data_IF_177763038828
#
_entry.id   IF_177763038828
#
_cell.length_a   1.000
_cell.length_b   1.000
_cell.length_c   1.000
_cell.angle_alpha   90.00
_cell.angle_beta   90.00
_cell.angle_gamma   90.00
#
_symmetry.space_group_name_H-M   'P 1'
#
loop_
_entity.id
_entity.type
_entity.pdbx_description
1 polymer ?
#
# COMPACT_ATOMS: atom_id res chain seq x y z
N UNK A 1 -37.66 -28.75 -5.72
CA UNK A 1 -36.26 -28.93 -6.48
C UNK A 1 -35.22 -28.45 -5.54
N UNK A 2 -34.60 -29.31 -5.15
CA UNK A 2 -33.22 -29.19 -4.16
C UNK A 2 -31.83 -28.27 -5.03
N UNK A 3 -31.92 -27.09 -4.08
CA UNK A 3 -30.68 -26.76 -4.43
C UNK A 3 -29.82 -27.61 -3.84
N UNK A 4 -29.54 -28.55 -4.40
CA UNK A 4 -27.79 -29.03 -3.23
C UNK A 4 -26.63 -28.28 -4.18
N UNK A 5 -26.46 -27.37 -2.11
CA UNK A 5 -25.32 -26.51 -2.24
C UNK A 5 -23.96 -27.48 -2.62
N UNK A 6 -23.14 -27.09 -3.68
CA UNK A 6 -22.12 -27.81 -4.20
C UNK A 6 -20.82 -27.05 -3.36
N UNK A 7 -20.04 -28.24 -2.59
CA UNK A 7 -18.87 -27.77 -1.48
C UNK A 7 -18.22 -27.44 -2.38
N UNK A 8 -16.99 -25.84 -2.32
CA UNK A 8 -16.04 -25.86 -3.02
C UNK A 8 -15.02 -26.74 -2.64
N UNK A 9 -14.69 -27.34 -4.57
CA UNK A 9 -13.48 -28.41 -4.22
C UNK A 9 -12.18 -27.87 -3.34
N UNK A 10 -12.09 -28.92 -2.31
CA UNK A 10 -10.90 -28.50 -2.14
C UNK A 10 -9.37 -28.18 -2.98
N UNK A 11 -9.32 -26.86 -2.80
CA UNK A 11 -8.22 -26.63 -3.68
C UNK A 11 -6.62 -27.30 -3.29
N UNK A 12 -6.26 -28.58 -4.27
CA UNK A 12 -5.12 -29.07 -3.84
C UNK A 12 -4.01 -28.27 -2.94
N UNK A 13 -3.32 -28.21 -2.38
CA UNK A 13 -2.58 -27.70 -0.97
C UNK A 13 -1.59 -27.08 -1.80
N UNK A 14 -1.17 -26.01 -1.94
CA UNK A 14 -0.16 -25.21 -2.48
C UNK A 14 1.41 -26.04 -2.23
N UNK A 15 2.41 -26.84 -2.93
CA UNK A 15 2.96 -27.37 -2.96
C UNK A 15 4.33 -26.29 -2.21
N UNK A 16 4.26 -25.68 -2.66
CA UNK A 16 4.93 -23.92 -1.91
C UNK A 16 5.34 -23.97 -0.29
N UNK A 17 3.38 -24.42 -0.14
CA UNK A 17 3.44 -23.54 1.28
C UNK A 17 4.18 -24.34 2.96
N UNK A 18 4.90 -23.74 3.16
CA UNK A 18 5.61 -24.35 4.73
C UNK A 18 5.18 -23.91 6.14
N UNK A 19 4.01 -24.75 6.70
CA UNK A 19 3.12 -24.78 7.52
C UNK A 19 3.88 -23.99 9.25
N UNK A 20 5.35 -24.31 9.05
CA UNK A 20 6.10 -24.42 10.32
C UNK A 20 6.82 -23.00 10.12
N UNK A 21 6.80 -22.38 9.26
CA UNK A 21 8.08 -21.16 8.79
C UNK A 21 7.58 -19.79 10.08
N UNK A 22 6.70 -20.00 10.66
CA UNK A 22 6.25 -18.92 12.18
C UNK A 22 6.76 -19.73 13.54
N UNK A 23 6.33 -20.85 13.64
CA UNK A 23 6.42 -21.70 14.91
C UNK A 23 7.57 -20.72 15.83
N UNK A 24 6.94 -20.46 17.52
CA UNK A 24 8.11 -19.70 18.49
C UNK A 24 8.12 -18.35 18.03
N UNK A 25 7.36 -17.67 17.07
CA UNK A 25 7.09 -16.51 16.89
C UNK A 25 5.78 -16.40 17.30
N UNK A 26 5.65 -15.17 18.02
CA UNK A 26 4.37 -14.28 19.00
C UNK A 26 3.58 -13.46 17.43
N UNK A 27 3.07 -14.46 16.39
CA UNK A 27 2.46 -13.44 15.71
C UNK A 27 1.59 -14.76 15.36
N UNK A 28 0.22 -14.61 14.79
CA UNK A 28 -0.56 -14.90 13.87
C UNK A 28 -0.88 -14.97 12.61
N UNK A 29 0.31 -15.21 11.61
CA UNK A 29 0.63 -15.32 10.48
C UNK A 29 -1.03 -15.07 9.32
N UNK A 30 -1.29 -14.33 8.41
CA UNK A 30 -2.58 -14.08 7.73
C UNK A 30 -2.06 -15.19 6.38
N UNK A 31 -2.59 -15.84 5.72
CA UNK A 31 -3.00 -17.02 4.83
C UNK A 31 -1.90 -16.51 3.66
N UNK A 32 -2.43 -15.06 3.07
CA UNK A 32 -1.08 -14.37 2.29
C UNK A 32 -0.03 -14.30 2.74
N UNK A 33 0.44 -13.53 4.08
CA UNK A 33 1.66 -13.86 4.54
C UNK A 33 2.53 -14.99 4.56
N UNK A 34 1.78 -15.87 5.30
CA UNK A 34 2.50 -17.48 4.65
C UNK A 34 2.96 -17.99 3.65
N UNK A 35 1.76 -17.60 2.65
CA UNK A 35 2.05 -18.31 1.52
C UNK A 35 3.49 -17.36 0.41
N UNK A 36 3.68 -15.56 0.60
CA UNK A 36 4.70 -15.11 0.33
C UNK A 36 5.56 -15.31 0.81
N UNK A 37 5.82 -15.48 2.16
CA UNK A 37 7.02 -16.57 3.36
C UNK A 37 7.57 -17.72 2.81
N UNK A 38 6.74 -18.24 2.43
CA UNK A 38 6.66 -19.99 2.20
C UNK A 38 7.41 -19.58 0.87
N UNK A 39 6.96 -19.20 -0.70
CA UNK A 39 7.48 -18.47 -1.66
C UNK A 39 8.98 -18.50 -1.60
N UNK A 40 9.40 -17.59 -1.00
CA UNK A 40 10.56 -16.36 -0.98
C UNK A 40 11.60 -17.23 -0.16
N UNK A 41 11.55 -17.92 0.39
CA UNK A 41 11.64 -19.17 0.96
C UNK A 41 12.92 -20.21 -0.02
N UNK A 42 11.30 -20.96 -0.79
CA UNK A 42 11.68 -22.03 -1.89
C UNK A 42 12.17 -20.86 -2.89
N UNK A 43 12.19 -19.98 -3.11
CA UNK A 43 12.99 -19.36 -4.34
C UNK A 43 14.43 -19.06 -3.69
N UNK A 44 14.31 -18.79 -2.83
CA UNK A 44 16.09 -18.91 -2.43
C UNK A 44 16.73 -20.23 -2.42
N UNK A 45 15.86 -20.66 -2.05
CA UNK A 45 16.67 -22.86 -2.11
C UNK A 45 16.71 -22.97 -3.64
N UNK A 46 15.77 -23.07 -4.21
CA UNK A 46 15.93 -23.51 -5.53
C UNK A 46 14.62 -24.69 -5.80
N UNK A 47 13.38 -25.05 -4.39
CA UNK A 47 12.90 -25.14 -4.23
C UNK A 47 11.65 -24.78 -4.96
N UNK A 48 11.68 -24.29 -5.11
CA UNK A 48 9.89 -23.50 -5.38
C UNK A 48 9.40 -23.87 -6.67
N UNK A 49 8.23 -24.46 -6.91
CA UNK A 49 7.58 -25.29 -8.09
C UNK A 49 6.13 -24.13 -8.56
N UNK A 50 6.95 -23.91 -10.54
CA UNK A 50 5.99 -22.86 -10.48
C UNK A 50 4.68 -23.73 -10.93
N UNK A 51 4.00 -22.44 -11.47
CA UNK A 51 2.73 -22.83 -11.83
C UNK A 51 2.22 -24.06 -12.71
N UNK A 52 3.46 -24.64 -13.55
CA UNK A 52 3.07 -25.56 -14.69
C UNK A 52 4.02 -26.92 -13.86
N UNK A 53 3.72 -26.87 -12.48
CA UNK A 53 4.60 -28.15 -11.82
C UNK A 53 6.35 -28.18 -11.78
N UNK A 54 7.15 -27.40 -12.00
CA UNK A 54 8.29 -27.76 -12.74
C UNK A 54 8.95 -26.99 -11.88
N UNK A 55 10.48 -27.05 -11.27
CA UNK A 55 11.44 -26.82 -9.94
C UNK A 55 11.80 -25.68 -10.63
N UNK A 56 12.06 -24.24 -10.10
CA UNK A 56 12.68 -23.34 -10.70
C UNK A 56 14.13 -23.06 -9.94
N UNK A 57 15.30 -23.02 -10.47
CA UNK A 57 16.45 -22.40 -10.26
C UNK A 57 16.43 -21.80 -8.76
N UNK A 58 17.55 -21.70 -7.93
CA UNK A 58 17.37 -20.67 -6.87
C UNK A 58 17.46 -19.05 -7.56
N UNK A 59 16.60 -18.33 -7.01
CA UNK A 59 17.16 -16.89 -7.42
C UNK A 59 17.97 -16.86 -6.11
N UNK A 60 18.65 -15.16 -6.45
CA UNK A 60 19.63 -14.45 -6.21
C UNK A 60 18.89 -13.26 -5.39
N UNK A 61 17.76 -12.72 -6.19
CA UNK A 61 17.02 -11.50 -5.29
C UNK A 61 15.32 -11.65 -5.23
N UNK A 62 14.73 -11.34 -4.82
CA UNK A 62 13.63 -11.60 -4.59
C UNK A 62 12.57 -10.59 -4.00
N UNK A 63 11.59 -9.68 -4.82
CA UNK A 63 10.90 -8.97 -3.93
C UNK A 63 9.87 -8.98 -3.46
N UNK A 64 9.45 -8.47 -2.58
CA UNK A 64 7.97 -8.96 -1.94
C UNK A 64 7.42 -7.43 -2.22
N UNK A 65 6.16 -7.58 -3.39
CA UNK A 65 5.45 -6.43 -3.07
C UNK A 65 4.35 -6.44 -2.49
N UNK A 66 4.00 -5.80 -1.12
CA UNK A 66 3.05 -6.28 -0.76
C UNK A 66 2.11 -4.77 -0.42
N UNK A 67 1.16 -3.95 0.16
CA UNK A 67 0.62 -2.98 0.13
C UNK A 67 1.16 -2.36 1.94
N UNK A 68 1.49 -1.14 1.68
CA UNK A 68 1.41 -1.02 3.35
C UNK A 68 0.23 -1.06 4.42
N UNK A 69 0.93 -1.58 5.42
CA UNK A 69 -0.05 -2.17 6.41
C UNK A 69 -0.38 -4.00 6.56
N UNK A 70 0.07 -4.14 5.46
CA UNK A 70 0.42 -5.68 4.93
C UNK A 70 1.18 -6.20 6.20
N UNK A 71 2.05 -5.65 6.68
CA UNK A 71 3.05 -6.62 7.47
C UNK A 71 4.48 -7.09 6.80
N UNK A 72 5.15 -6.15 5.84
CA UNK A 72 6.27 -6.48 5.42
C UNK A 72 7.30 -6.90 6.04
N UNK A 73 7.47 -6.01 7.31
CA UNK A 73 8.26 -6.20 8.28
C UNK A 73 8.28 -7.54 8.65
N UNK A 74 7.15 -8.16 9.10
CA UNK A 74 6.95 -9.53 9.81
C UNK A 74 7.24 -10.55 8.44
N UNK A 75 6.94 -10.40 7.25
CA UNK A 75 7.31 -11.04 6.25
C UNK A 75 8.75 -11.43 5.93
N UNK A 76 9.28 -9.96 6.41
CA UNK A 76 10.85 -9.69 5.94
C UNK A 76 11.40 -10.73 6.93
N UNK A 77 10.89 -10.39 8.34
CA UNK A 77 12.03 -10.91 9.68
C UNK A 77 11.56 -12.94 9.40
N UNK A 78 10.79 -13.12 9.20
CA UNK A 78 9.90 -14.79 9.07
C UNK A 78 11.34 -15.39 7.99
N UNK A 79 11.26 -14.79 6.61
CA UNK A 79 12.34 -15.29 5.83
C UNK A 79 13.98 -15.11 6.19
N UNK A 80 14.14 -14.24 6.80
CA UNK A 80 15.22 -13.47 7.27
C UNK A 80 15.49 -14.88 8.68
N UNK A 81 14.95 -15.35 9.48
CA UNK A 81 14.81 -16.08 10.14
C UNK A 81 14.94 -17.51 10.26
N UNK A 82 14.10 -17.86 9.06
CA UNK A 82 14.57 -19.09 8.45
C UNK A 82 15.90 -18.93 7.59
N UNK A 83 16.14 -18.46 7.01
CA UNK A 83 17.72 -18.03 6.00
C UNK A 83 18.80 -18.56 7.06
N UNK A 84 18.84 -17.80 8.19
CA UNK A 84 19.60 -18.03 9.22
C UNK A 84 19.69 -18.74 9.55
N UNK A 85 18.51 -19.55 10.96
CA UNK A 85 18.38 -20.90 11.33
C UNK A 85 18.79 -22.17 10.55
N UNK A 86 18.47 -22.22 9.49
CA UNK A 86 18.42 -23.13 8.21
C UNK A 86 19.73 -23.39 7.64
N UNK A 87 20.22 -22.54 7.29
CA UNK A 87 21.22 -21.69 6.44
C UNK A 87 22.88 -21.51 6.89
N UNK A 88 21.94 -20.88 8.33
CA UNK A 88 23.33 -20.13 8.91
C UNK A 88 23.79 -18.87 8.33
N UNK A 89 23.15 -18.40 7.67
CA UNK A 89 23.25 -16.97 6.87
C UNK A 89 23.16 -15.84 7.78
N UNK A 90 24.35 -14.95 7.89
CA UNK A 90 24.20 -13.43 8.52
C UNK A 90 23.31 -12.64 7.78
N UNK A 91 22.72 -11.91 8.40
CA UNK A 91 21.53 -11.03 8.06
C UNK A 91 22.25 -9.39 8.41
N UNK A 92 21.64 -8.55 6.91
CA UNK A 92 21.80 -7.17 7.28
C UNK A 92 20.63 -6.49 6.95
N UNK A 93 20.11 -5.73 7.63
CA UNK A 93 18.67 -4.83 7.16
C UNK A 93 19.25 -3.31 7.14
N UNK A 94 18.79 -2.88 5.38
CA UNK A 94 18.81 -1.84 5.46
C UNK A 94 17.92 -1.34 5.03
N UNK A 95 17.28 0.40 5.93
CA UNK A 95 16.40 1.14 5.16
C UNK A 95 17.39 2.57 4.70
N UNK A 96 16.61 3.35 4.12
CA UNK A 96 16.56 5.01 4.03
C UNK A 96 16.77 5.39 5.24
N UNK A 97 16.15 5.47 6.59
CA UNK A 97 15.54 6.17 7.48
C UNK A 97 16.04 5.27 8.57
N UNK A 98 16.80 5.61 10.06
CA UNK A 98 16.70 5.39 11.07
C UNK A 98 15.37 4.15 11.85
N UNK A 99 14.89 5.39 11.77
CA UNK A 99 13.53 5.10 12.41
C UNK A 99 12.65 3.60 12.24
N UNK A 100 13.16 3.62 10.64
CA UNK A 100 12.86 2.09 9.82
C UNK A 100 13.28 0.87 10.58
N UNK A 101 14.83 1.01 10.75
CA UNK A 101 16.25 -0.03 11.37
C UNK A 101 15.76 -0.09 12.47
N UNK A 102 15.06 1.02 13.27
CA UNK A 102 14.75 0.56 15.02
C UNK A 102 13.08 -0.20 15.13
N UNK A 103 12.35 0.25 14.09
CA UNK A 103 10.98 0.01 14.01
C UNK A 103 11.03 -1.78 13.87
N UNK A 104 12.17 -2.14 12.77
CA UNK A 104 12.93 -3.80 12.67
C UNK A 104 13.17 -4.09 13.71
N UNK A 105 14.07 -3.76 14.45
CA UNK A 105 14.57 -4.14 15.50
C UNK A 105 13.53 -4.29 16.92
N UNK A 106 12.62 -3.58 17.03
CA UNK A 106 11.67 -3.49 17.76
C UNK A 106 11.30 -4.64 17.58
N UNK A 107 10.10 -5.02 16.49
CA UNK A 107 9.49 -6.19 15.51
C UNK A 107 10.06 -7.35 16.05
N UNK A 108 11.10 -7.42 15.63
CA UNK A 108 12.24 -8.61 15.86
C UNK A 108 11.91 -8.89 17.79
N UNK A 109 12.62 -8.12 18.60
CA UNK A 109 12.45 -8.23 19.31
C UNK A 109 11.16 -8.75 20.12
N UNK A 110 10.04 -7.56 20.16
CA UNK A 110 8.81 -7.97 20.54
C UNK A 110 7.64 -9.06 20.40
N UNK A 111 8.27 -9.36 19.13
CA UNK A 111 7.64 -10.77 18.71
C UNK A 111 8.44 -12.11 18.66
N UNK A 112 9.44 -12.14 19.27
CA UNK A 112 10.43 -13.13 19.30
C UNK A 112 10.97 -14.00 17.63
N UNK A 113 11.36 -12.93 16.88
CA UNK A 113 12.00 -13.18 15.82
C UNK A 113 13.35 -13.99 15.83
N UNK A 114 13.79 -13.58 16.61
CA UNK A 114 15.25 -13.63 17.51
C UNK A 114 16.54 -13.74 16.24
N UNK A 115 16.47 -12.91 15.35
CA UNK A 115 17.10 -12.84 14.32
C UNK A 115 18.15 -12.09 14.92
N UNK A 116 19.50 -12.56 14.81
CA UNK A 116 20.67 -11.53 14.98
C UNK A 116 20.96 -11.16 13.42
N UNK A 117 20.47 -9.60 13.41
CA UNK A 117 20.78 -9.00 12.10
C UNK A 117 21.35 -7.66 12.40
N UNK A 118 22.31 -7.25 11.83
CA UNK A 118 22.97 -6.08 11.37
C UNK A 118 21.90 -4.67 10.93
N UNK A 119 22.21 -3.84 11.01
CA UNK A 119 21.17 -2.56 10.82
C UNK A 119 22.12 -1.62 10.05
N UNK A 120 22.04 -1.35 9.18
CA UNK A 120 22.93 -0.50 7.94
C UNK A 120 22.02 0.30 7.48
N UNK A 121 22.42 1.77 7.62
CA UNK A 121 22.02 2.51 6.95
C UNK A 121 22.50 2.50 5.50
N UNK A 122 21.40 2.95 4.44
CA UNK A 122 21.62 3.38 2.99
C UNK A 122 23.12 4.01 2.34
N UNK A 123 23.41 4.85 3.46
CA UNK A 123 24.39 5.66 3.59
C UNK A 123 25.84 4.98 4.09
N UNK A 124 26.04 4.20 4.71
CA UNK A 124 26.75 3.49 5.54
C UNK A 124 28.31 3.54 4.34
N UNK A 125 29.18 3.82 5.09
CA UNK A 125 30.44 3.62 3.70
C UNK A 125 31.15 3.24 4.29
N UNK A 126 31.11 1.99 5.16
CA UNK A 126 31.70 0.70 5.66
C UNK A 126 30.70 -0.85 5.97
N UNK A 127 29.88 -0.87 5.32
CA UNK A 127 28.63 -1.66 6.11
C UNK A 127 29.27 -2.99 5.81
N UNK A 128 28.89 -3.76 7.13
CA UNK A 128 28.91 -5.25 7.46
C UNK A 128 29.67 -6.43 6.55
N UNK A 129 29.82 -6.87 6.00
CA UNK A 129 29.91 -8.09 4.90
C UNK A 129 28.84 -8.93 5.64
N UNK A 130 27.59 -9.69 5.00
CA UNK A 130 26.57 -10.50 5.08
C UNK A 130 26.06 -11.19 4.10
N UNK A 131 25.22 -12.07 4.55
CA UNK A 131 24.73 -13.02 3.65
C UNK A 131 23.25 -12.72 2.77
N UNK A 132 22.62 -12.44 3.90
CA UNK A 132 21.32 -12.47 3.21
C UNK A 132 21.25 -10.19 3.62
N UNK A 133 20.79 -9.64 2.34
CA UNK A 133 20.56 -8.53 2.26
C UNK A 133 19.05 -8.37 2.43
N UNK A 134 18.46 -7.79 2.92
CA UNK A 134 16.70 -7.11 3.33
C UNK A 134 16.89 -5.91 2.89
N UNK A 135 15.91 -5.16 2.07
CA UNK A 135 16.31 -3.99 1.97
C UNK A 135 14.53 -4.09 1.87
N UNK A 136 14.26 -2.85 3.02
CA UNK A 136 13.00 -2.22 3.02
C UNK A 136 13.19 -0.55 2.34
N UNK A 137 11.59 -0.64 1.97
CA UNK A 137 11.27 0.10 0.88
C UNK A 137 12.43 0.00 -0.61
N UNK A 138 12.13 -1.13 -1.16
CA UNK A 138 13.00 -1.22 -2.05
C UNK A 138 12.78 -0.63 -3.25
N UNK A 139 12.31 0.15 -3.45
CA UNK A 139 11.53 1.36 -4.65
C UNK A 139 13.03 2.03 -4.61
N UNK A 140 13.74 2.44 -3.58
CA UNK A 140 14.61 2.99 -3.71
C UNK A 140 15.92 2.63 -3.84
N UNK A 141 16.20 1.19 -4.16
CA UNK A 141 17.28 0.39 -4.55
C UNK A 141 17.91 0.89 -5.92
N UNK A 142 17.39 1.14 -6.63
CA UNK A 142 18.18 2.10 -7.78
C UNK A 142 19.09 3.39 -7.95
N UNK A 143 18.83 3.97 -6.15
CA UNK A 143 20.08 4.87 -6.44
C UNK A 143 21.13 4.61 -5.84
N UNK A 144 22.03 5.61 -5.80
CA UNK A 144 23.29 5.34 -6.56
C UNK A 144 24.59 4.74 -5.10
N UNK A 145 23.35 5.37 -4.09
CA UNK A 145 23.79 5.12 -2.92
C UNK A 145 23.49 3.43 -2.27
N UNK A 146 22.46 2.79 -2.62
CA UNK A 146 21.98 1.42 -2.78
C UNK A 146 22.83 0.60 -3.31
N UNK A 147 23.25 0.99 -4.58
CA UNK A 147 24.15 0.36 -5.80
C UNK A 147 25.59 0.29 -5.25
N UNK A 148 25.87 1.46 -4.71
CA UNK A 148 27.53 1.78 -4.21
C UNK A 148 27.42 0.52 -2.63
N UNK A 149 26.34 0.36 -2.03
CA UNK A 149 26.31 -0.49 -1.04
C UNK A 149 26.31 -2.18 -1.34
N UNK A 150 25.35 -1.91 -2.44
CA UNK A 150 25.84 -3.79 -3.03
C UNK A 150 26.81 -4.52 -3.61
N UNK A 151 27.42 -2.99 -3.89
CA UNK A 151 28.97 -3.58 -4.52
C UNK A 151 29.96 -3.95 -3.41
N UNK A 152 29.93 -3.31 -2.10
CA UNK A 152 30.50 -3.22 -1.10
C UNK A 152 29.98 -4.48 -0.11
N UNK A 153 28.92 -4.80 0.01
CA UNK A 153 28.60 -6.05 0.98
C UNK A 153 28.51 -7.41 -0.26
N UNK A 154 28.21 -6.91 -1.37
CA UNK A 154 28.18 -8.62 -2.09
C UNK A 154 27.32 -9.34 -1.20
N UNK A 155 26.37 -9.48 -0.98
CA UNK A 155 25.15 -10.79 -0.55
C UNK A 155 25.27 -11.75 -1.49
N UNK A 156 25.16 -12.36 -0.73
CA UNK A 156 24.61 -13.85 -1.54
C UNK A 156 23.32 -13.81 -2.23
N UNK A 157 22.05 -13.47 -1.19
CA UNK A 157 20.91 -13.16 -1.62
C UNK A 157 20.43 -11.61 -0.90
N UNK A 158 19.40 -11.63 -1.72
CA UNK A 158 18.65 -9.55 -1.52
C UNK A 158 17.14 -10.10 -1.75
N UNK A 159 16.73 -9.55 -0.65
CA UNK A 159 15.17 -9.50 -0.37
C UNK A 159 15.01 -8.04 -0.37
N UNK A 160 14.31 -7.67 -1.41
CA UNK A 160 13.10 -6.41 -1.11
C UNK A 160 12.15 -6.48 -0.85
N UNK A 161 11.65 -4.98 -0.03
CA UNK A 161 10.38 -5.15 1.12
C UNK A 161 9.75 -4.12 0.14
N UNK A 162 8.51 -3.82 -0.41
CA UNK A 162 7.82 -2.54 -1.55
C UNK A 162 6.86 -2.41 -1.45
N UNK A 163 5.95 -1.52 -1.31
CA UNK A 163 4.22 -1.56 -1.61
C UNK A 163 4.42 -0.81 -3.06
N UNK A 164 5.21 -1.15 -4.11
CA UNK A 164 5.11 -0.63 -5.24
C UNK A 164 6.80 -1.47 -6.25
N UNK A 165 6.12 -2.03 -7.33
CA UNK A 165 7.36 -2.73 -8.13
C UNK A 165 8.12 -1.81 -8.89
N UNK A 166 8.19 -0.52 -8.50
CA UNK A 166 8.72 0.69 -9.53
C UNK A 166 9.40 1.59 -9.11
N UNK A 167 10.20 1.99 -9.36
CA UNK A 167 10.79 3.11 -9.33
C UNK A 167 10.52 4.70 -9.37
N UNK A 168 10.30 5.28 -9.05
CA UNK A 168 9.70 6.93 -9.22
C UNK A 168 9.97 7.30 -10.76
N UNK A 169 10.88 6.87 -11.57
CA UNK A 169 11.02 6.78 -12.65
C UNK A 169 10.25 6.42 -13.93
N UNK A 170 9.46 4.89 -12.97
CA UNK A 170 8.90 4.08 -13.69
C UNK A 170 9.98 2.83 -14.15
N UNK A 171 10.81 2.63 -13.75
CA UNK A 171 12.35 1.48 -14.41
C UNK A 171 11.42 0.53 -13.47
N UNK A 172 11.24 -0.79 -14.06
CA UNK A 172 11.22 -2.18 -12.64
C UNK A 172 12.67 -2.08 -12.52
N UNK A 173 12.48 -2.39 -10.49
CA UNK A 173 13.60 -3.11 -9.92
C UNK A 173 14.00 -3.64 -10.89
N UNK A 174 15.38 -4.22 -10.80
CA UNK A 174 16.40 -5.43 -10.76
C UNK A 174 16.44 -6.83 -10.01
N UNK A 175 14.67 -7.07 -9.64
CA UNK A 175 14.82 -8.31 -8.76
C UNK A 175 14.77 -9.74 -9.82
N UNK A 176 15.36 -10.89 -9.27
CA UNK A 176 15.42 -12.37 -10.25
C UNK A 176 13.73 -12.62 -10.16
N UNK A 177 13.19 -12.37 -9.69
CA UNK A 177 11.72 -12.78 -8.69
C UNK A 177 10.99 -11.57 -7.90
N UNK A 178 9.60 -11.36 -8.70
CA UNK A 178 9.01 -10.53 -7.91
C UNK A 178 7.69 -11.24 -7.24
N UNK A 179 7.18 -11.52 -5.87
CA UNK A 179 6.05 -11.83 -5.33
C UNK A 179 4.68 -10.74 -5.23
N UNK A 180 3.87 -10.97 -5.48
CA UNK A 180 2.74 -10.14 -5.26
C UNK A 180 1.76 -11.21 -5.13
N UNK A 181 0.84 -11.20 -4.43
CA UNK A 181 -0.40 -12.49 -4.00
C UNK A 181 -1.34 -11.45 -3.51
N UNK A 182 -1.58 -10.32 -2.90
CA UNK A 182 -2.74 -9.82 -2.45
C UNK A 182 -2.53 -8.04 -2.39
N UNK A 183 -3.08 -7.75 -3.07
CA UNK A 183 -3.80 -6.29 -3.32
C UNK A 183 -4.04 -5.43 -2.28
N UNK A 184 -4.15 -4.65 -2.30
CA UNK A 184 -4.75 -3.32 -0.99
C UNK A 184 -6.43 -3.75 -1.17
N UNK A 185 -7.05 -3.81 -2.47
CA UNK A 185 -8.45 -4.27 -2.30
C UNK A 185 -9.22 -5.64 -1.90
N UNK A 186 -8.18 -6.48 -1.94
CA UNK A 186 -8.65 -7.76 -1.71
C UNK A 186 -8.27 -7.77 -0.03
N UNK A 187 -7.34 -7.15 0.36
CA UNK A 187 -6.34 -6.98 1.76
C UNK A 187 -8.21 -6.28 3.00
N UNK A 188 -9.02 -5.45 1.84
CA UNK A 188 -9.93 -4.64 2.56
C UNK A 188 -10.91 -5.67 2.60
N UNK A 189 -11.05 -6.59 1.49
CA UNK A 189 -12.33 -7.59 1.50
C UNK A 189 -12.29 -8.71 2.67
N UNK A 190 -10.71 -9.10 2.74
CA UNK A 190 -10.76 -10.12 3.62
C UNK A 190 -10.19 -9.80 5.05
N UNK A 191 -10.64 -8.18 5.47
CA UNK A 191 -10.61 -7.58 6.88
C UNK A 191 -9.33 -7.25 7.12
N UNK A 192 -8.41 -7.21 6.65
CA UNK A 192 -7.00 -7.62 7.26
C UNK A 192 -6.31 -5.78 6.84
N UNK A 193 -7.17 -5.03 6.29
CA UNK A 193 -7.30 -3.86 6.34
C UNK A 193 -8.23 -2.83 6.54
N UNK A 194 -8.40 -1.97 7.10
CA UNK A 194 -9.63 -1.08 7.03
C UNK A 194 -10.81 -0.73 5.40
N UNK A 195 -12.03 -0.91 5.87
CA UNK A 195 -13.06 -0.28 5.26
C UNK A 195 -12.65 0.99 5.19
N UNK A 196 -13.01 2.12 3.67
CA UNK A 196 -12.94 3.42 3.27
C UNK A 196 -13.99 4.09 2.54
N UNK A 197 -14.11 5.41 3.18
CA UNK A 197 -15.14 6.61 2.34
C UNK A 197 -14.01 7.01 1.32
N UNK A 198 -14.51 7.59 0.04
CA UNK A 198 -13.81 8.20 -1.25
C UNK A 198 -14.74 9.41 -0.90
N UNK A 199 -13.94 10.67 -1.02
CA UNK A 199 -14.67 12.01 -0.93
C UNK A 199 -13.51 12.81 -2.28
N UNK A 200 -14.60 12.97 -3.39
CA UNK A 200 -13.96 14.46 -4.59
C UNK A 200 -14.24 15.56 -4.21
N UNK A 201 -13.53 16.42 -4.15
CA UNK A 201 -13.41 17.98 -3.66
C UNK A 201 -13.32 18.17 -5.34
N UNK A 202 -13.50 19.30 -5.39
CA UNK A 202 -13.79 19.95 -7.27
C UNK A 202 -12.35 20.70 -7.33
N UNK A 203 -11.43 21.08 -6.57
CA UNK A 203 -9.79 21.60 -6.31
C UNK A 203 -9.01 21.04 -5.73
N UNK A 204 -8.02 20.89 -5.52
CA UNK A 204 -7.12 20.87 -4.90
C UNK A 204 -6.07 21.68 -4.49
N UNK A 205 -6.54 23.16 -3.80
CA UNK A 205 -5.43 24.11 -3.71
C UNK A 205 -5.45 24.76 -1.85
N UNK A 206 -4.38 25.06 -1.60
CA UNK A 206 -4.55 25.32 -0.06
C UNK A 206 -5.66 25.65 0.58
N UNK A 207 -6.11 26.38 -0.22
CA UNK A 207 -7.99 27.67 0.13
C UNK A 207 -8.93 26.53 0.65
N UNK A 208 -8.87 25.36 -0.55
CA UNK A 208 -9.77 24.74 -1.04
C UNK A 208 -9.71 23.97 0.35
N UNK A 209 -8.56 22.86 0.42
CA UNK A 209 -8.32 21.71 1.64
C UNK A 209 -8.76 22.47 2.55
N UNK A 210 -8.16 23.44 3.37
CA UNK A 210 -8.32 24.69 4.18
C UNK A 210 -9.87 24.29 4.77
N UNK A 211 -11.11 24.93 3.47
CA UNK A 211 -12.23 25.23 3.84
C UNK A 211 -12.80 24.33 4.11
N UNK A 212 -12.28 22.83 3.02
CA UNK A 212 -13.13 21.45 3.54
C UNK A 212 -12.47 20.97 4.98
N UNK A 213 -12.05 20.98 5.25
CA UNK A 213 -11.24 20.65 6.81
C UNK A 213 -11.94 21.40 7.87
N UNK A 214 -12.24 22.80 7.62
CA UNK A 214 -12.87 23.55 8.84
C UNK A 214 -13.76 23.60 8.45
N UNK A 215 -14.64 23.17 7.88
CA UNK A 215 -16.31 22.99 7.56
C UNK A 215 -16.95 22.12 8.38
N UNK A 216 -16.22 20.98 8.59
CA UNK A 216 -16.32 19.76 8.79
C UNK A 216 -15.40 18.70 9.86
N UNK A 217 -14.50 19.67 10.70
CA UNK A 217 -13.38 18.79 11.20
C UNK A 217 -13.70 17.91 11.85
N UNK A 218 -14.88 17.04 12.58
CA UNK A 218 -15.06 16.19 13.23
C UNK A 218 -15.12 15.29 12.27
N UNK A 219 -15.92 15.55 11.05
CA UNK A 219 -16.02 14.43 10.19
C UNK A 219 -14.38 13.69 9.69
N UNK A 220 -13.84 15.17 9.69
CA UNK A 220 -12.03 14.38 9.14
C UNK A 220 -10.97 13.70 10.29
N UNK A 221 -11.82 14.04 11.38
CA UNK A 221 -10.88 13.52 13.13
C UNK A 221 -9.36 14.13 12.28
N UNK A 222 -8.69 13.01 12.62
CA UNK A 222 -7.09 12.85 12.53
C UNK A 222 -6.56 12.31 11.25
N UNK A 223 -5.98 13.86 10.51
CA UNK A 223 -5.82 14.12 9.34
C UNK A 223 -4.29 14.04 8.67
N UNK A 224 -3.82 13.34 7.76
CA UNK A 224 -2.54 13.87 6.58
C UNK A 224 -3.05 14.31 5.37
N UNK A 225 -2.45 15.53 5.31
CA UNK A 225 -2.48 16.27 3.87
C UNK A 225 -1.39 16.49 3.42
N UNK A 226 -1.40 16.37 1.78
CA UNK A 226 -0.21 16.35 0.95
C UNK A 226 -0.45 17.65 0.12
N UNK A 227 0.78 18.04 -0.28
CA UNK A 227 0.54 18.81 -1.04
C UNK A 227 2.35 18.67 -2.06
N UNK A 228 2.14 19.44 -3.08
CA UNK A 228 3.47 19.15 -4.12
C UNK A 228 4.42 20.27 -3.66
N UNK A 229 4.55 21.39 -2.96
CA UNK A 229 5.02 22.75 -2.49
C UNK A 229 5.16 22.64 -1.33
N UNK A 230 5.94 23.00 -0.44
CA UNK A 230 6.20 23.65 0.52
C UNK A 230 5.51 25.11 1.34
N UNK A 231 5.27 25.86 -0.15
CA UNK A 231 4.81 26.62 -0.13
C UNK A 231 3.47 26.89 0.07
N UNK A 232 2.58 25.72 -0.31
CA UNK A 232 0.85 25.39 -0.65
C UNK A 232 1.31 24.94 1.21
N UNK A 233 2.35 24.19 1.47
CA UNK A 233 2.13 23.43 2.84
C UNK A 233 1.51 24.71 3.83
N UNK A 234 2.93 25.45 3.51
CA UNK A 234 2.57 26.85 4.77
C UNK A 234 1.31 27.40 4.61
N UNK A 235 0.99 27.87 3.37
CA UNK A 235 -0.20 28.82 3.26
C UNK A 235 -1.57 27.80 3.64
N UNK A 236 -1.78 26.28 3.69
CA UNK A 236 -2.84 26.02 4.35
C UNK A 236 -2.43 25.53 6.22
N UNK A 237 -1.53 25.76 6.35
CA UNK A 237 -1.33 25.45 7.68
C UNK A 237 -1.64 26.78 8.50
N UNK A 238 -1.42 28.10 7.63
CA UNK A 238 -2.03 29.31 7.94
C UNK A 238 -3.37 29.17 8.33
N UNK A 239 -4.04 29.18 7.03
CA UNK A 239 -5.81 29.19 6.87
C UNK A 239 -6.27 28.35 7.98
N UNK A 240 -5.84 26.19 8.56
CA UNK A 240 -6.06 26.25 9.17
C UNK A 240 -5.95 26.67 10.47
N UNK A 241 -4.50 27.30 10.62
CA UNK A 241 -4.22 27.81 12.22
C UNK A 241 -5.43 29.00 12.82
N UNK A 242 -5.11 29.89 11.57
CA UNK A 242 -6.33 30.96 11.50
C UNK A 242 -7.64 30.56 12.01
N UNK A 243 -8.33 29.81 11.53
CA UNK A 243 -9.52 28.87 11.82
C UNK A 243 -9.17 27.99 13.27
N UNK A 244 -8.42 28.50 14.00
CA UNK A 244 -8.35 27.57 15.26
C UNK A 244 -8.39 26.11 15.21
N UNK A 245 -7.81 25.33 13.92
CA UNK A 245 -6.80 24.45 14.12
C UNK A 245 -5.95 24.09 13.96
N UNK A 246 -5.03 23.59 14.81
CA UNK A 246 -3.84 23.17 15.07
C UNK A 246 -3.33 22.06 13.91
N UNK A 247 -2.17 22.79 13.06
CA UNK A 247 -2.10 22.11 11.83
C UNK A 247 -0.47 22.50 11.98
N UNK A 248 0.54 21.17 11.57
CA UNK A 248 1.64 21.29 11.43
C UNK A 248 2.28 20.75 10.23
N UNK A 249 3.64 21.42 10.24
CA UNK A 249 3.75 20.98 8.37
C UNK A 249 5.55 20.46 8.92
N UNK A 250 5.37 19.12 8.53
CA UNK A 250 6.82 18.08 8.33
C UNK A 250 7.59 18.49 7.66
N UNK A 251 8.56 18.72 7.44
CA UNK A 251 9.77 18.95 6.65
C UNK A 251 10.99 17.83 7.35
N UNK A 252 12.38 18.10 6.38
CA UNK A 252 13.10 17.39 6.24
C UNK A 252 14.20 18.04 7.87
N UNK A 253 13.92 19.34 7.79
CA UNK A 253 14.04 20.40 8.90
C UNK A 253 13.63 20.61 10.02
N UNK A 254 12.61 20.11 10.04
CA UNK A 254 11.62 19.99 11.35
C UNK A 254 12.14 19.11 12.58
N UNK A 255 11.61 19.01 13.80
CA UNK A 255 11.90 17.74 14.60
C UNK A 255 10.56 17.05 14.37
N UNK A 256 10.92 16.23 13.62
CA UNK A 256 9.98 15.18 13.08
C UNK A 256 8.85 14.42 13.73
N UNK A 257 10.30 13.68 14.56
CA UNK A 257 9.69 12.61 15.88
C UNK A 257 8.92 13.25 16.66
N UNK A 258 9.08 14.11 17.28
CA UNK A 258 8.74 14.88 18.31
C UNK A 258 6.73 15.53 17.46
N UNK A 259 7.12 16.14 16.25
CA UNK A 259 5.72 16.53 15.54
C UNK A 259 4.68 14.91 15.55
N UNK A 260 5.33 13.48 15.21
CA UNK A 260 4.73 12.54 14.90
C UNK A 260 4.54 11.89 16.00
N UNK A 261 5.02 12.25 17.41
CA UNK A 261 4.46 12.02 19.00
C UNK A 261 3.54 12.76 19.04
N UNK A 262 3.69 14.50 19.01
CA UNK A 262 2.35 14.75 19.24
C UNK A 262 0.70 14.61 18.26
N UNK A 263 1.15 14.01 17.08
CA UNK A 263 0.09 13.70 16.10
C UNK A 263 -0.74 12.78 16.95
N UNK A 264 0.29 11.20 17.33
CA UNK A 264 -0.14 9.92 17.81
C UNK A 264 -0.63 10.07 19.66
N UNK A 265 -0.56 11.47 20.08
CA UNK A 265 -1.16 11.99 21.25
C UNK A 265 -2.05 12.10 20.82
N UNK A 266 -1.88 12.53 19.79
CA UNK A 266 -3.74 13.97 19.37
C UNK A 266 -3.80 14.94 19.99
N UNK A 267 -2.08 15.53 20.55
CA UNK A 267 -2.29 16.89 20.69
C UNK A 267 -2.07 18.07 19.12
N UNK A 268 -1.49 17.05 18.17
CA UNK A 268 -1.91 17.68 16.92
C UNK A 268 -2.93 17.03 16.00
N UNK A 269 -3.66 17.58 15.30
CA UNK A 269 -4.80 16.68 14.52
C UNK A 269 -4.70 16.44 13.07
N UNK A 270 -3.42 17.35 12.55
CA UNK A 270 -2.90 17.51 11.12
C UNK A 270 -2.15 17.75 10.97
N UNK A 271 -1.43 16.64 10.11
CA UNK A 271 0.15 16.91 9.39
C UNK A 271 0.13 17.22 8.13
N UNK A 272 0.81 17.95 7.87
CA UNK A 272 0.81 18.44 6.31
C UNK A 272 2.45 18.39 5.69
N UNK A 273 2.35 17.97 4.68
CA UNK A 273 3.62 17.55 4.20
C UNK A 273 3.84 17.54 2.31
N UNK A 274 5.06 17.43 1.84
CA UNK A 274 4.70 16.80 0.46
C UNK A 274 5.40 15.59 -0.05
N UNK A 275 5.94 15.07 0.88
CA UNK A 275 6.35 13.33 0.64
C UNK A 275 7.11 12.66 2.05
N UNK A 276 7.69 13.53 3.01
CA UNK A 276 8.10 12.98 3.89
C UNK A 276 7.66 11.84 4.86
N UNK A 277 6.15 12.02 4.70
CA UNK A 277 5.03 11.24 5.27
C UNK A 277 4.49 9.71 4.84
N UNK A 278 4.88 9.60 3.47
CA UNK A 278 4.65 8.69 2.50
C UNK A 278 5.22 7.77 2.84
N UNK A 279 6.35 6.91 3.76
CA UNK A 279 7.15 6.17 4.67
C UNK A 279 7.43 6.20 5.84
N UNK A 280 7.73 5.28 6.63
CA UNK A 280 7.89 5.17 7.72
C UNK A 280 7.02 5.78 8.54
N UNK A 281 5.53 5.72 8.75
CA UNK A 281 4.97 6.60 9.76
C UNK A 281 3.90 5.29 10.01
N UNK A 282 3.86 5.06 10.55
CA UNK A 282 2.60 4.31 11.70
C UNK A 282 1.57 4.58 12.59
N UNK A 283 0.33 5.31 12.23
CA UNK A 283 -0.64 5.66 12.93
C UNK A 283 -1.96 5.25 12.59
N UNK A 284 -2.07 3.74 13.53
CA UNK A 284 -3.54 3.39 13.80
C UNK A 284 -4.91 4.40 13.61
N UNK A 285 -4.74 5.24 14.66
CA UNK A 285 -5.76 6.44 14.90
C UNK A 285 -6.14 7.46 13.52
N UNK A 286 -4.98 7.07 12.16
CA UNK A 286 -5.38 8.13 11.35
C UNK A 286 -6.76 7.94 10.54
N UNK A 287 -7.51 8.81 10.71
CA UNK A 287 -8.89 8.83 10.05
C UNK A 287 -8.72 8.82 8.56
N UNK A 288 -8.26 10.48 8.18
CA UNK A 288 -8.62 10.57 6.82
C UNK A 288 -6.74 11.29 6.02
N UNK A 289 -6.81 11.13 4.72
CA UNK A 289 -5.60 11.16 4.49
C UNK A 289 -6.44 12.42 3.09
N UNK A 290 -5.83 13.33 2.81
CA UNK A 290 -6.26 14.08 1.74
C UNK A 290 -4.99 13.95 0.85
N UNK A 291 -4.84 13.50 -0.92
CA UNK A 291 -4.19 13.27 -1.22
C UNK A 291 -4.11 14.08 -2.82
N UNK A 292 -3.15 14.55 -2.78
CA UNK A 292 -2.92 16.02 -3.66
C UNK A 292 -2.93 15.18 -4.94
N UNK A 293 -3.21 15.67 -6.51
CA UNK A 293 -3.73 15.10 -7.53
C UNK A 293 -2.09 14.39 -8.39
N UNK A 294 -1.94 13.15 -8.20
CA UNK A 294 -0.97 12.05 -8.46
C UNK A 294 -1.10 10.58 -9.35
N UNK A 295 0.10 10.78 -10.04
CA UNK A 295 -0.03 9.41 -10.99
C UNK A 295 -0.04 7.94 -9.31
N UNK A 296 0.03 6.71 -10.22
CA UNK A 296 -0.41 5.94 -9.35
C UNK A 296 0.44 5.28 -8.21
N UNK A 297 1.50 5.44 -8.24
CA UNK A 297 2.58 5.05 -6.85
C UNK A 297 2.54 6.28 -6.30
N UNK A 298 2.15 7.11 -6.34
CA UNK A 298 2.15 8.48 -5.43
C UNK A 298 0.92 8.29 -4.68
N UNK A 299 0.03 8.10 -5.44
CA UNK A 299 -1.15 7.87 -4.70
C UNK A 299 -1.83 7.02 -3.79
N UNK A 300 -0.91 5.31 -4.27
CA UNK A 300 -0.90 4.40 -3.69
C UNK A 300 -0.09 4.44 -2.14
N UNK A 301 1.11 5.10 -2.31
CA UNK A 301 1.53 5.51 -1.03
C UNK A 301 0.74 6.55 -0.31
N UNK A 302 0.54 7.59 -0.53
CA UNK A 302 0.06 8.44 0.26
C UNK A 302 -1.44 8.17 0.87
N UNK A 303 -2.69 7.42 0.05
CA UNK A 303 -3.91 6.49 0.63
C UNK A 303 -3.71 5.51 1.22
N UNK A 304 -2.36 5.01 1.02
CA UNK A 304 -2.34 3.69 1.73
C UNK A 304 -1.86 3.71 3.29
N UNK A 305 -1.40 5.13 3.93
CA UNK A 305 -1.26 4.97 5.35
C UNK A 305 -2.84 5.02 5.58
N UNK A 306 -3.83 4.58 5.72
CA UNK A 306 -5.01 4.95 6.51
C UNK A 306 -5.23 3.92 6.90
N UNK A 307 -4.74 2.83 6.00
CA UNK A 307 -6.05 1.80 5.91
C UNK A 307 -5.33 0.73 7.53
N UNK A 308 -4.65 1.10 8.14
CA UNK A 308 -4.48 0.59 9.39
C UNK A 308 -5.73 0.18 9.84
N UNK A 309 -5.96 -0.73 10.84
CA UNK A 309 -7.25 -1.02 11.41
C UNK A 309 -7.01 -0.82 12.90
N UNK A 310 -7.85 0.26 13.22
CA UNK A 310 -8.10 0.78 14.68
C UNK A 310 -9.82 -0.08 15.17
N UNK A 311 -10.03 -0.07 16.46
CA UNK A 311 -10.96 -0.34 16.90
C UNK A 311 -12.25 0.46 16.74
N UNK A 312 -11.84 1.83 17.10
CA UNK A 312 -13.02 2.50 17.11
C UNK A 312 -13.05 3.32 15.79
N UNK A 313 -12.02 3.33 14.86
CA UNK A 313 -12.43 4.33 13.23
C UNK A 313 -12.51 2.72 12.04
N UNK A 314 -13.27 1.99 12.21
CA UNK A 314 -13.32 0.85 11.30
C UNK A 314 -13.45 1.16 9.83
N UNK A 315 -14.02 2.51 9.55
CA UNK A 315 -13.79 3.54 8.04
C UNK A 315 -13.08 4.66 8.22
N UNK A 316 -11.81 4.52 7.31
CA UNK A 316 -11.06 5.93 7.01
C UNK A 316 -11.73 6.10 5.77
N UNK A 317 -10.39 7.06 5.54
CA UNK A 317 -11.07 8.39 4.46
C UNK A 317 -10.40 9.09 3.97
N UNK A 318 -10.40 8.77 2.40
CA UNK A 318 -9.09 9.34 0.98
C UNK A 318 -10.02 10.53 0.50
N UNK A 319 -9.66 11.66 0.45
CA UNK A 319 -10.01 12.44 -0.34
C UNK A 319 -9.36 12.75 -1.53
N UNK A 320 -9.46 13.54 -2.45
CA UNK A 320 -9.14 13.62 -4.06
C UNK A 320 -9.78 14.73 -4.61
N UNK A 321 -9.31 15.66 -5.53
CA UNK A 321 -9.97 15.99 -6.40
C UNK A 321 -10.35 15.95 -7.76
N UNK A 322 -11.49 16.39 -7.99
CA UNK A 322 -11.90 15.84 -10.11
C UNK A 322 -11.07 15.17 -10.53
N UNK A 323 -9.96 16.24 -10.52
CA UNK A 323 -8.80 16.33 -11.83
C UNK A 323 -7.71 15.86 -11.23
N UNK A 324 -8.00 14.71 -10.62
CA UNK A 324 -6.46 13.69 -10.20
C UNK A 324 -6.59 12.47 -11.18
N UNK A 325 -4.88 12.54 -11.55
CA UNK A 325 -4.91 11.41 -12.65
C UNK A 325 -4.83 10.15 -12.29
N UNK A 326 -4.57 10.04 -11.15
CA UNK A 326 -5.20 8.18 -10.26
C UNK A 326 -6.00 8.26 -9.16
N UNK A 327 -7.48 8.40 -9.23
CA UNK A 327 -8.28 7.90 -8.35
C UNK A 327 -8.08 6.59 -7.56
N UNK A 328 -8.16 7.05 -6.31
CA UNK A 328 -7.52 5.66 -5.35
C UNK A 328 -8.77 4.82 -5.44
N UNK A 329 -9.67 4.70 -5.98
CA UNK A 329 -11.09 3.96 -6.29
C UNK A 329 -10.68 3.03 -7.63
N UNK A 330 -9.60 3.45 -8.61
CA UNK A 330 -8.81 2.38 -9.67
C UNK A 330 -8.40 1.61 -8.88
N UNK A 331 -7.20 1.42 -7.32
CA UNK A 331 -6.62 1.04 -6.68
C UNK A 331 -7.15 -0.68 -6.05
N UNK A 332 -8.46 -0.08 -4.82
CA UNK A 332 -9.10 -0.55 -4.13
C UNK A 332 -10.83 0.33 -4.19
N UNK A 333 -11.44 -0.96 -4.14
CA UNK A 333 -13.48 -0.71 -3.98
C UNK A 333 -13.17 0.77 -2.85
N UNK A 334 -13.84 2.14 -2.85
CA UNK A 334 -14.92 2.11 -1.51
C UNK A 334 -15.70 1.66 -1.41
N UNK A 335 -16.28 1.53 -0.23
CA UNK A 335 -17.75 1.75 0.59
C UNK A 335 -18.58 2.40 -0.01
N UNK A 336 -18.30 3.46 0.20
CA UNK A 336 -19.13 4.89 -0.10
C UNK A 336 -18.38 6.02 -0.91
N UNK A 337 -19.07 6.58 -1.92
CA UNK A 337 -18.22 7.35 -2.63
C UNK A 337 -19.13 9.07 -2.46
N UNK A 338 -18.54 9.92 -2.34
CA UNK A 338 -18.88 11.15 -2.00
C UNK A 338 -18.37 12.21 -2.68
N UNK A 339 -19.12 12.82 -3.81
CA UNK A 339 -18.71 14.37 -4.49
C UNK A 339 -19.40 15.53 -4.26
N UNK A 340 -18.47 16.54 -3.83
CA UNK A 340 -18.96 17.90 -3.81
C UNK A 340 -19.71 18.25 -5.04
N UNK A 341 -20.98 18.77 -4.84
CA UNK A 341 -21.84 19.36 -6.23
C UNK A 341 -22.72 20.22 -5.20
N UNK A 342 -22.69 21.27 -5.87
CA UNK A 342 -24.06 22.66 -5.11
C UNK A 342 -24.48 22.46 -3.73
N UNK A 343 -22.63 22.76 -3.24
CA UNK A 343 -22.70 23.35 -1.92
C UNK A 343 -22.98 21.67 -0.99
N UNK A 344 -23.25 20.64 -1.07
CA UNK A 344 -23.45 19.59 -0.56
C UNK A 344 -22.56 18.41 -0.86
N UNK A 345 -21.99 17.30 -0.09
CA UNK A 345 -22.15 16.29 -0.16
C UNK A 345 -23.08 14.99 -0.83
N UNK A 346 -23.09 14.73 -1.70
CA UNK A 346 -23.88 13.83 -2.80
C UNK A 346 -23.28 12.48 -2.80
N UNK A 347 -23.50 11.17 -2.15
CA UNK A 347 -23.08 10.01 -2.33
C UNK A 347 -23.29 9.59 -4.19
N UNK A 348 -22.67 9.10 -4.45
CA UNK A 348 -22.39 8.08 -5.38
C UNK A 348 -22.74 6.35 -5.42
N UNK A 349 -23.79 6.01 -5.27
CA UNK A 349 -24.73 4.73 -4.78
C UNK A 349 -24.32 4.10 -6.12
N UNK A 350 -23.29 3.21 -6.10
CA UNK A 350 -23.21 2.38 -7.39
C UNK A 350 -24.84 1.52 -7.28
N UNK A 351 -25.32 1.64 -8.36
CA UNK A 351 -26.31 0.67 -8.90
C UNK A 351 -25.81 -0.44 -8.80
N UNK A 352 -26.60 -1.54 -8.14
CA UNK A 352 -26.04 -3.05 -8.02
C UNK A 352 -26.58 -3.34 -9.53
N UNK A 353 -27.88 -2.72 -9.95
CA UNK A 353 -28.60 -3.09 -10.66
C UNK A 353 -28.20 -2.63 -12.13
N UNK A 354 -27.13 -1.62 -12.43
CA UNK A 354 -26.79 -0.90 -13.51
C UNK A 354 -26.60 -1.83 -14.69
N UNK A 355 -26.13 -3.27 -14.50
CA UNK A 355 -25.77 -3.74 -15.40
C UNK A 355 -27.19 -4.83 -15.82
N UNK A 356 -28.06 -4.68 -15.00
CA UNK A 356 -29.33 -4.93 -15.68
C UNK A 356 -30.16 -4.16 -15.94
N UNK A 357 -30.25 -3.19 -15.83
CA UNK A 357 -31.30 -1.89 -16.55
C UNK A 357 -30.12 -1.53 -17.78
N UNK A 358 -29.05 -1.69 -17.67
CA UNK A 358 -28.28 -1.89 -19.04
C UNK A 358 -28.65 -2.53 -20.06
N UNK A 359 -28.53 -3.83 -19.70
CA UNK A 359 -29.01 -4.96 -20.45
C UNK A 359 -30.41 -4.84 -20.78
N UNK A 360 -31.55 -4.75 -19.92
CA UNK A 360 -32.95 -4.35 -20.94
C UNK A 360 -32.56 -3.22 -21.06
N UNK A 361 -32.45 -2.00 -21.22
CA UNK A 361 -32.13 -0.92 -22.01
C UNK A 361 -32.02 -1.33 -23.34
N UNK A 362 -30.48 -2.10 -23.39
CA UNK A 362 -29.85 -2.92 -24.61
C UNK A 362 -31.05 -4.09 -25.77
N UNK A 363 -31.41 -4.51 -25.10
CA UNK A 363 -32.83 -5.34 -25.13
C UNK A 363 -33.81 -4.20 -25.77
N UNK A 364 -34.27 -3.03 -25.41
CA UNK A 364 -35.68 -2.18 -25.49
C UNK A 364 -35.26 -1.82 -26.65
N UNK A 365 -33.86 -0.99 -27.19
CA UNK A 365 -33.17 -0.33 -28.10
C UNK A 365 -33.40 -1.74 -29.25
N UNK A 366 -32.50 -2.77 -29.16
CA UNK A 366 -32.42 -3.80 -29.94
C UNK A 366 -34.29 -4.19 -30.81
N UNK A 367 -35.37 -4.07 -30.02
CA UNK A 367 -36.35 -4.13 -30.29
C UNK A 367 -37.48 -3.18 -30.92
N UNK A 368 -36.47 -1.82 -30.86
CA UNK A 368 -37.27 -0.27 -30.97
C UNK A 368 -36.86 -0.62 -32.61
N UNK A 369 -38.16 -0.39 -33.72
CA UNK A 369 -37.31 0.21 -34.68
C UNK A 369 -36.82 1.48 -35.06
N UNK A 370 -36.73 2.22 -34.15
CA UNK A 370 -35.74 3.47 -34.27
C UNK A 370 -33.97 3.01 -34.32
N UNK A 371 -33.61 3.91 -35.48
CA UNK A 371 -32.26 3.85 -35.99
C UNK A 371 -31.77 4.83 -34.97
N UNK A 372 -30.18 4.12 -34.53
CA UNK A 372 -29.53 4.79 -33.17
C UNK A 372 -28.60 5.21 -34.02
N UNK A 373 -28.43 6.66 -33.19
CA UNK A 373 -27.36 7.75 -33.69
C UNK A 373 -26.06 6.75 -34.02
N UNK A 374 -25.23 7.11 -35.02
CA UNK A 374 -24.03 6.76 -35.63
C UNK A 374 -22.85 6.36 -34.34
N UNK A 375 -23.12 7.24 -33.48
CA UNK A 375 -21.60 7.39 -32.56
C UNK A 375 -22.12 6.20 -31.25
N UNK A 376 -23.53 6.24 -31.43
CA UNK A 376 -23.75 4.56 -30.35
C UNK A 376 -23.82 3.17 -30.92
N UNK A 377 -24.27 3.41 -32.83
CA UNK A 377 -23.97 2.19 -33.47
C UNK A 377 -22.63 2.01 -33.71
N UNK A 378 -21.52 2.89 -33.86
CA UNK A 378 -20.03 2.59 -33.41
C UNK A 378 -19.87 2.16 -32.65
N UNK A 379 -19.82 2.30 -31.30
CA UNK A 379 -19.50 1.74 -30.26
C UNK A 379 -19.66 0.16 -29.99
N UNK A 380 -20.49 -0.21 -30.67
CA UNK A 380 -20.78 -1.67 -31.08
C UNK A 380 -20.02 -2.41 -31.41
N UNK A 381 -18.84 -1.82 -32.17
CA UNK A 381 -18.13 -2.50 -32.86
C UNK A 381 -16.39 -2.81 -32.02
N UNK A 382 -16.62 -2.23 -30.69
CA UNK A 382 -15.47 -2.50 -30.05
C UNK A 382 -16.15 -3.06 -28.44
N UNK A 383 -15.40 -4.56 -28.24
CA UNK A 383 -15.94 -4.80 -26.80
C UNK A 383 -15.78 -3.84 -25.96
N UNK A 384 -16.31 -3.96 -24.68
CA UNK A 384 -16.38 -3.40 -23.71
C UNK A 384 -14.84 -4.21 -23.03
N UNK A 385 -13.70 -3.02 -22.32
CA UNK A 385 -12.29 -3.44 -21.56
C UNK A 385 -12.74 -4.42 -20.75
N UNK A 386 -13.92 -5.00 -20.17
CA UNK A 386 -14.07 -6.12 -19.18
C UNK A 386 -14.66 -7.28 -20.02
N UNK A 387 -14.82 -6.91 -21.09
CA UNK A 387 -14.93 -8.76 -21.82
C UNK A 387 -13.72 -9.29 -22.45
N UNK A 388 -12.70 -8.65 -22.67
CA UNK A 388 -11.65 -9.23 -23.25
C UNK A 388 -10.58 -9.95 -22.29
N UNK A 389 -11.23 -10.19 -21.05
CA UNK A 389 -10.41 -11.15 -20.31
C UNK A 389 -11.44 -12.13 -19.87
N UNK A 390 -11.60 -13.26 -20.68
CA UNK A 390 -13.10 -14.13 -20.16
C UNK A 390 -12.38 -15.40 -21.49
#
# INVERSE_FOLDING_TARGET
>A
MDWSCSHPETAAPDPNLLPDITVGVAIEPRPYQLRIISKTVRMFTGEYVNRHGEQEPPANSVMIESPTGSGKTVMGLSVARRMQRQFGYSVGWVAMRRNLLTQAEEENRRRGFDVDMKLISMFDKTPPQVDLLVVDEAQHDGAMSMANLHCMIRPQKVLGLSATPYRTDRIKLCFDKVITDAGIHQLIQDGYLSRYRHFTIPEYTPEAVARFYTAEPQRWGKTLIFFHRLEECHACQRLLNDAGRHAEVVTAKSNRDQQLDDFVAGRVNVLINMAILTEGFDCPSLKTVFCRPSGKSCTIQMGGRVFRKHPELPLKQIVQCKKTPHPFIKTAMADEQYVWVDGAWRTLKLNQAINAITQNARRVIAQSQVALPKVVAANRAHPMPWERDR
#
